data_IF_452194127910
#
_entry.id   IF_452194127910
#
_cell.length_a   1.000
_cell.length_b   1.000
_cell.length_c   1.000
_cell.angle_alpha   90.00
_cell.angle_beta   90.00
_cell.angle_gamma   90.00
#
_symmetry.space_group_name_H-M   'P 1'
#
loop_
_entity.id
_entity.type
_entity.pdbx_description
1 polymer ?
#
# COMPACT_ATOMS: atom_id res chain seq x y z
N UNK A 1 -2.97 -3.86 11.70
CA UNK A 1 -2.53 -2.58 11.00
C UNK A 1 -3.59 -2.13 9.87
N UNK A 2 -3.91 -0.69 9.95
CA UNK A 2 -4.73 0.31 8.85
C UNK A 2 -3.44 1.15 8.26
N UNK A 3 -3.41 1.25 7.15
CA UNK A 3 -2.58 2.76 6.77
C UNK A 3 -3.50 3.36 5.88
N UNK A 4 -2.79 4.67 5.41
CA UNK A 4 -3.28 5.51 4.25
C UNK A 4 -2.19 6.11 3.39
N UNK A 5 -2.17 5.58 2.49
CA UNK A 5 -1.31 6.46 1.48
C UNK A 5 -1.50 7.09 0.37
N UNK A 6 -0.44 8.05 0.01
CA UNK A 6 -0.40 8.54 -1.27
C UNK A 6 0.71 8.26 -2.17
N UNK A 7 0.70 8.21 -3.46
CA UNK A 7 1.64 7.64 -4.63
C UNK A 7 2.97 8.92 -4.38
N UNK A 8 3.83 9.06 -4.57
CA UNK A 8 5.05 9.37 -4.75
C UNK A 8 4.58 10.56 -5.98
N UNK A 9 4.80 11.62 -6.15
CA UNK A 9 4.56 13.00 -7.38
C UNK A 9 4.55 11.96 -8.40
N UNK A 10 5.75 11.60 -9.11
CA UNK A 10 6.42 11.14 -10.17
C UNK A 10 5.98 10.03 -10.61
N UNK A 11 4.46 9.03 -9.96
CA UNK A 11 3.88 8.14 -10.27
C UNK A 11 2.26 8.85 -10.04
N UNK A 12 2.11 9.29 -9.20
CA UNK A 12 0.74 10.20 -9.09
C UNK A 12 0.50 11.13 -10.12
N UNK A 13 1.02 11.30 -11.04
CA UNK A 13 0.61 12.43 -12.12
C UNK A 13 -0.13 11.18 -13.11
N UNK A 14 0.03 9.67 -12.91
CA UNK A 14 -0.44 8.22 -14.05
C UNK A 14 -1.46 7.86 -13.24
N UNK A 15 -1.83 8.24 -11.90
CA UNK A 15 -2.96 7.71 -10.84
C UNK A 15 -4.38 7.57 -11.47
N UNK A 16 -4.68 6.48 -11.37
CA UNK A 16 -6.33 6.36 -11.66
C UNK A 16 -7.32 5.61 -10.76
N UNK A 17 -9.19 5.71 -10.83
CA UNK A 17 -9.57 5.13 -9.76
C UNK A 17 -9.39 3.62 -10.48
N UNK A 18 -9.02 2.88 -11.26
CA UNK A 18 -8.96 1.89 -11.26
C UNK A 18 -7.80 1.04 -11.05
N UNK A 19 -6.63 1.64 -10.65
CA UNK A 19 -5.36 1.82 -9.67
C UNK A 19 -5.79 0.87 -8.45
N UNK A 20 -4.52 -0.37 -7.95
CA UNK A 20 -5.12 -1.41 -6.95
C UNK A 20 -4.12 -1.05 -6.49
N UNK A 21 -3.77 -1.12 -4.84
CA UNK A 21 -2.55 -0.99 -4.13
C UNK A 21 -3.36 -2.55 -3.01
N UNK A 22 -2.12 -3.85 -2.30
CA UNK A 22 -2.17 -4.70 -1.91
C UNK A 22 -1.38 -5.18 -0.93
N UNK A 23 -1.62 -5.31 0.19
CA UNK A 23 -0.92 -5.43 0.91
C UNK A 23 -0.55 -7.37 1.19
N UNK A 24 0.76 -7.86 1.08
CA UNK A 24 1.36 -9.04 1.05
C UNK A 24 1.76 -9.59 2.41
N UNK A 25 2.18 -10.38 3.12
CA UNK A 25 2.95 -11.08 3.82
C UNK A 25 3.16 -12.41 2.98
N UNK A 26 4.58 -12.09 2.81
CA UNK A 26 5.05 -13.87 2.32
C UNK A 26 4.47 -13.18 0.65
N UNK A 27 3.62 -14.42 0.59
CA UNK A 27 2.85 -14.63 -0.93
C UNK A 27 1.63 -14.68 -0.54
N UNK A 28 0.71 -14.37 0.49
CA UNK A 28 -0.48 -14.48 0.33
C UNK A 28 -1.17 -12.79 0.64
N UNK A 29 -2.47 -12.55 0.10
CA UNK A 29 -3.06 -11.05 0.31
C UNK A 29 -3.45 -10.92 1.30
N UNK A 30 -2.94 -10.07 1.94
CA UNK A 30 -3.79 -9.73 3.13
C UNK A 30 -4.69 -8.85 3.60
N UNK A 31 -4.95 -7.57 2.85
CA UNK A 31 -5.56 -6.69 2.24
C UNK A 31 -5.57 -5.68 0.95
N UNK A 32 -6.49 -5.45 0.49
CA UNK A 32 -6.29 -4.55 -0.73
C UNK A 32 -6.95 -3.09 -0.47
N UNK A 33 -6.69 -2.17 -0.43
CA UNK A 33 -6.71 -1.00 -0.86
C UNK A 33 -8.19 -0.31 -1.37
N UNK A 34 -8.94 0.53 -0.66
CA UNK A 34 -10.00 1.36 -1.27
C UNK A 34 -9.30 2.69 -1.54
N UNK A 35 -9.84 3.46 -2.49
CA UNK A 35 -9.44 4.90 -2.93
C UNK A 35 -10.79 5.70 -2.93
N UNK A 36 -10.03 6.55 -2.35
CA UNK A 36 -10.91 7.68 -1.64
C UNK A 36 -10.19 9.20 -1.64
N UNK A 37 -10.38 10.02 -2.70
CA UNK A 37 -10.03 11.66 -2.71
C UNK A 37 -8.60 11.30 -3.44
N UNK A 38 -8.17 10.22 -4.06
CA UNK A 38 -6.49 10.10 -4.29
C UNK A 38 -6.06 9.19 -3.36
N UNK A 39 -6.92 8.80 -2.08
CA UNK A 39 -6.04 8.35 -1.08
C UNK A 39 -6.19 6.76 -1.13
N UNK A 40 -5.02 5.82 -0.78
CA UNK A 40 -5.13 4.45 -0.69
C UNK A 40 -5.58 4.14 1.01
N UNK A 41 -6.94 3.74 1.19
CA UNK A 41 -7.40 3.17 2.49
C UNK A 41 -7.04 1.60 2.41
N UNK A 42 -6.03 1.60 3.59
CA UNK A 42 -5.68 -0.37 3.58
C UNK A 42 -6.14 -1.19 5.24
N UNK A 43 -6.71 -1.83 5.13
CA UNK A 43 -6.60 -2.54 6.42
C UNK A 43 -6.21 -3.63 6.14
N UNK A 44 -5.14 -4.30 6.46
CA UNK A 44 -3.87 -5.45 6.53
C UNK A 44 -4.39 -6.12 8.01
N UNK A 45 -5.01 -7.26 7.37
CA UNK A 45 -5.52 -8.48 8.57
C UNK A 45 -4.07 -9.61 7.94
N UNK A 46 -3.92 -9.91 10.06
CA UNK A 46 -2.34 -10.47 10.29
C UNK A 46 -2.80 -11.58 11.55
N UNK A 47 -2.07 -12.27 11.85
CA UNK A 47 -2.62 -13.13 13.05
C UNK A 47 -2.19 -12.37 14.34
N UNK A 48 -2.65 -12.34 15.61
CA UNK A 48 -1.64 -11.87 16.73
C UNK A 48 -0.39 -12.35 17.35
N UNK A 49 0.23 -11.33 17.28
CA UNK A 49 1.82 -11.03 17.56
C UNK A 49 2.42 -11.71 16.22
N UNK A 50 1.99 -11.29 15.01
CA UNK A 50 2.60 -11.55 14.00
C UNK A 50 3.77 -10.72 13.56
N UNK A 51 5.03 -10.69 13.49
CA UNK A 51 5.90 -9.69 13.30
C UNK A 51 6.37 -10.02 11.57
N UNK A 52 5.92 -10.09 11.02
CA UNK A 52 6.25 -10.41 9.38
C UNK A 52 6.20 -9.29 9.23
N UNK A 53 7.29 -9.37 7.81
CA UNK A 53 7.45 -8.16 7.05
C UNK A 53 6.39 -8.12 6.17
N UNK A 54 5.45 -6.67 5.89
CA UNK A 54 4.53 -6.09 4.90
C UNK A 54 5.50 -5.61 3.52
N UNK A 55 4.72 -6.61 2.66
CA UNK A 55 4.93 -5.74 1.34
C UNK A 55 3.37 -5.32 0.34
N UNK A 56 4.10 -3.82 0.08
CA UNK A 56 2.67 -3.55 -0.43
C UNK A 56 3.15 -3.15 -2.37
N UNK A 57 2.33 -3.68 -2.93
CA UNK A 57 1.99 -3.74 -3.89
C UNK A 57 1.37 -2.95 -5.00
N UNK A 58 1.55 -1.99 -5.59
CA UNK A 58 1.02 -1.06 -6.37
C UNK A 58 0.85 -1.48 -8.13
N UNK A 59 -0.35 -1.69 -8.31
CA UNK A 59 -0.71 -1.70 -9.72
C UNK A 59 -1.21 -0.58 -10.12
N UNK A 60 -0.39 0.30 -11.57
CA UNK A 60 -1.10 1.38 -12.39
C UNK A 60 -2.13 0.55 -13.49
N UNK A 61 -3.04 0.71 -13.68
CA UNK A 61 -4.02 0.15 -14.54
C UNK A 61 -3.88 0.65 -15.84
N UNK A 62 -3.16 2.30 -16.29
CA UNK A 62 -3.03 2.70 -17.48
C UNK A 62 -1.77 2.30 -18.03
N UNK A 63 -0.57 1.86 -17.44
CA UNK A 63 0.50 1.88 -17.86
C UNK A 63 0.65 0.21 -17.74
N UNK A 64 -0.18 -0.88 -17.17
CA UNK A 64 -0.24 -1.96 -16.83
C UNK A 64 1.44 -2.33 -16.24
N UNK A 65 1.52 -1.56 -14.46
CA UNK A 65 2.99 -1.96 -14.82
C UNK A 65 2.41 -2.27 -12.87
N UNK A 66 3.28 -3.09 -12.41
CA UNK A 66 3.41 -3.25 -10.89
C UNK A 66 4.83 -2.91 -10.15
N UNK A 67 5.06 -2.26 -8.88
CA UNK A 67 5.33 -1.41 -7.78
C UNK A 67 5.21 -2.25 -6.69
N UNK A 68 6.57 -2.42 -6.22
CA UNK A 68 6.48 -2.74 -4.83
C UNK A 68 7.36 -1.12 -3.71
N UNK A 69 6.69 -1.49 -2.79
CA UNK A 69 7.28 -1.02 -1.46
C UNK A 69 8.78 -0.65 -1.70
N UNK A 70 9.19 0.46 -1.26
CA UNK A 70 10.78 0.29 -1.17
C UNK A 70 11.35 0.24 0.26
N UNK A 71 10.10 0.61 1.83
CA UNK A 71 10.50 0.47 2.57
C UNK A 71 10.10 -0.82 3.25
N UNK A 72 10.68 -0.74 4.09
CA UNK A 72 10.20 -2.27 4.74
C UNK A 72 9.31 -2.42 5.92
N UNK A 73 7.91 -2.69 5.79
CA UNK A 73 7.06 -2.28 6.85
C UNK A 73 6.90 -3.69 7.91
N UNK A 74 6.44 -3.88 8.98
CA UNK A 74 6.57 -4.74 9.81
C UNK A 74 5.10 -4.73 10.04
N UNK A 75 4.17 -6.02 10.24
CA UNK A 75 3.06 -5.92 10.93
C UNK A 75 2.86 -5.89 12.53
N UNK A 76 2.20 -5.19 12.99
CA UNK A 76 1.38 -4.88 14.15
C UNK A 76 0.22 -4.70 13.70
N UNK A 77 -0.53 -5.14 15.09
CA UNK A 77 -1.59 -5.57 15.31
C UNK A 77 -2.12 -3.78 15.85
N UNK A 78 -3.16 -3.32 15.12
CA UNK A 78 -4.35 -2.49 15.46
C UNK A 78 -3.48 -0.76 14.98
N UNK A 79 -2.11 -1.29 14.66
CA UNK A 79 -0.73 -0.18 14.48
C UNK A 79 -1.84 0.90 13.28
N UNK A 80 -1.39 2.07 13.28
CA UNK A 80 -2.01 2.70 12.44
C UNK A 80 -0.92 3.71 11.68
N UNK A 81 -0.47 3.89 10.38
CA UNK A 81 0.01 4.10 9.30
C UNK A 81 -0.44 5.18 8.70
N UNK A 82 -0.16 6.96 9.18
CA UNK A 82 -0.79 7.57 8.38
C UNK A 82 -2.28 7.86 8.66
N UNK A 83 -3.10 8.91 8.41
CA UNK A 83 -4.36 9.15 8.62
C UNK A 83 -5.01 9.86 6.98
N UNK A 84 -6.29 9.96 6.97
CA UNK A 84 -6.68 10.79 5.92
C UNK A 84 -6.17 12.32 5.64
N UNK A 85 -6.13 12.67 6.47
CA UNK A 85 -5.59 14.77 6.72
C UNK A 85 -3.98 13.76 6.61
N UNK A 86 -3.38 13.49 7.05
CA UNK A 86 -1.53 13.02 7.02
C UNK A 86 -1.28 12.16 6.49
N UNK A 87 -1.76 11.44 5.56
CA UNK A 87 -1.34 10.22 4.51
C UNK A 87 0.11 9.91 4.37
N UNK A 88 0.96 8.59 4.77
CA UNK A 88 2.24 8.52 4.16
C UNK A 88 2.28 8.61 2.71
N UNK A 89 3.79 9.03 2.49
CA UNK A 89 3.33 8.85 0.76
C UNK A 89 4.53 7.36 0.80
N UNK A 90 4.11 6.19 0.03
CA UNK A 90 4.57 5.36 -0.15
C UNK A 90 5.70 5.11 -1.08
N UNK A 91 6.92 4.83 -0.69
CA UNK A 91 8.04 5.04 -1.74
C UNK A 91 8.12 3.60 -2.69
N UNK A 92 7.92 3.73 -4.18
CA UNK A 92 8.25 2.45 -4.87
C UNK A 92 8.96 2.02 -5.62
N UNK A 93 9.25 0.99 -5.60
CA UNK A 93 10.42 0.78 -6.74
C UNK A 93 9.52 -0.06 -7.86
N UNK A 94 10.13 -0.02 -8.90
CA UNK A 94 9.62 -0.53 -10.52
C UNK A 94 10.21 -2.42 -9.71
N UNK A 95 9.17 -3.22 -9.89
CA UNK A 95 9.55 -4.78 -9.81
C UNK A 95 9.67 -4.78 -11.70
N UNK A 96 10.87 -5.52 -11.82
CA UNK A 96 11.09 -5.97 -13.32
C UNK A 96 11.02 -7.37 -12.85
#
# INVERSE_FOLDING_TARGET
MTAVFVLPTNIKTFQTDADEIAAFIRDTCRGTAQIIDGKFFITVKGIAHEESEVVFKYYNAKNKYIYESKEQWFFESDAVIGTFDNPITLELNVIQ
#
